data_IF_484118214542
#
_entry.id   IF_484118214542
#
_cell.length_a   1.000
_cell.length_b   1.000
_cell.length_c   1.000
_cell.angle_alpha   90.00
_cell.angle_beta   90.00
_cell.angle_gamma   90.00
#
_symmetry.space_group_name_H-M   'P 1'
#
loop_
_entity.id
_entity.type
_entity.pdbx_description
1 polymer ?
#
# COMPACT_ATOMS: atom_id res chain seq x y z
N UNK A 1 55.69 50.05 29.33
CA UNK A 1 54.42 50.84 28.86
C UNK A 1 53.62 49.52 28.04
N UNK A 2 52.68 49.01 28.50
CA UNK A 2 51.64 48.02 28.14
C UNK A 2 52.62 46.55 27.88
N UNK A 3 52.20 45.72 28.90
CA UNK A 3 52.46 44.61 28.41
C UNK A 3 51.31 43.60 27.66
N UNK A 4 50.84 42.87 27.09
CA UNK A 4 49.95 42.52 26.30
C UNK A 4 49.52 41.27 26.47
N UNK A 5 48.20 41.36 27.28
CA UNK A 5 47.88 39.66 27.44
C UNK A 5 47.12 39.42 26.37
N UNK A 6 47.81 37.99 25.94
CA UNK A 6 47.06 37.23 24.70
C UNK A 6 46.19 36.37 25.68
N UNK A 7 44.79 36.54 25.01
CA UNK A 7 43.71 35.64 25.86
C UNK A 7 43.35 34.86 24.39
N UNK A 8 43.58 33.20 25.00
CA UNK A 8 43.28 32.27 23.81
C UNK A 8 41.71 32.42 24.17
N UNK A 9 40.73 32.27 23.06
CA UNK A 9 39.65 31.31 23.32
C UNK A 9 39.58 30.66 22.59
N UNK A 10 39.51 29.14 23.67
CA UNK A 10 38.75 27.77 23.05
C UNK A 10 37.54 28.31 22.96
N UNK A 11 37.38 27.82 21.62
CA UNK A 11 36.02 27.28 20.99
C UNK A 11 35.98 25.75 21.09
N UNK A 12 35.32 25.21 21.84
CA UNK A 12 34.85 23.85 21.93
C UNK A 12 33.31 23.97 20.73
N UNK A 13 33.63 23.24 19.09
CA UNK A 13 32.43 23.13 18.71
C UNK A 13 31.88 21.38 18.93
N UNK A 14 31.16 21.94 19.73
CA UNK A 14 29.78 21.45 20.31
C UNK A 14 29.12 20.52 19.13
N UNK A 15 29.70 19.38 19.03
CA UNK A 15 29.01 18.60 16.97
C UNK A 15 27.65 17.93 17.84
N UNK A 16 27.15 18.50 17.74
CA UNK A 16 25.80 18.08 17.50
C UNK A 16 25.29 17.34 16.54
N UNK A 17 25.26 15.94 16.92
CA UNK A 17 24.89 14.75 16.57
C UNK A 17 23.57 14.58 16.08
N UNK A 18 23.29 15.16 15.31
CA UNK A 18 21.78 15.18 14.50
C UNK A 18 21.49 13.92 13.54
N UNK A 19 20.91 13.03 14.30
CA UNK A 19 20.47 11.60 14.02
C UNK A 19 19.49 12.21 12.81
N UNK A 20 19.72 12.52 11.54
CA UNK A 20 18.68 11.86 10.40
C UNK A 20 18.59 10.66 10.32
N UNK A 21 17.06 10.14 10.45
CA UNK A 21 16.88 8.96 10.41
C UNK A 21 16.29 9.21 8.78
N UNK A 22 17.65 8.53 8.04
CA UNK A 22 17.44 8.58 6.60
C UNK A 22 16.81 7.22 6.34
N UNK A 23 15.66 7.62 5.85
CA UNK A 23 14.63 6.49 5.27
C UNK A 23 15.42 5.73 3.76
N UNK A 24 15.34 4.85 3.90
CA UNK A 24 15.83 4.10 3.01
C UNK A 24 15.14 3.98 1.70
N UNK A 25 16.12 5.01 0.36
CA UNK A 25 15.40 5.27 -0.61
C UNK A 25 15.31 3.70 -1.93
N UNK A 26 13.75 4.30 -2.36
CA UNK A 26 13.26 3.14 -2.84
C UNK A 26 14.07 3.00 -4.24
N UNK A 27 14.27 2.20 -4.46
CA UNK A 27 15.25 1.74 -5.37
C UNK A 27 14.71 1.39 -6.83
N UNK A 28 13.15 1.45 -6.79
CA UNK A 28 12.60 1.59 -8.10
C UNK A 28 12.03 2.88 -8.67
N UNK A 29 12.21 2.87 -9.98
CA UNK A 29 11.98 3.98 -10.80
C UNK A 29 10.99 4.37 -11.22
N UNK A 30 10.32 5.33 -10.57
CA UNK A 30 8.59 5.66 -11.47
C UNK A 30 7.70 4.71 -10.69
N UNK A 31 8.03 4.41 -9.29
CA UNK A 31 7.30 3.18 -8.48
C UNK A 31 5.89 3.15 -8.89
N UNK A 32 5.17 4.29 -8.87
CA UNK A 32 3.66 4.79 -8.78
C UNK A 32 3.28 5.05 -10.16
N UNK A 33 4.08 4.54 -11.45
CA UNK A 33 3.56 4.65 -12.79
C UNK A 33 2.98 6.03 -13.10
N UNK A 34 3.46 7.51 -12.06
CA UNK A 34 3.15 8.77 -12.72
C UNK A 34 3.96 9.43 -13.74
N UNK A 35 5.17 8.96 -14.14
CA UNK A 35 6.10 9.55 -14.87
C UNK A 35 5.72 8.77 -16.42
N UNK A 36 5.45 9.23 -16.92
CA UNK A 36 4.66 9.29 -18.56
C UNK A 36 5.24 9.90 -19.92
N UNK A 37 5.57 9.62 -20.96
CA UNK A 37 5.47 10.00 -21.91
C UNK A 37 4.35 11.08 -23.02
N UNK A 38 3.89 9.74 -23.08
CA UNK A 38 2.61 10.39 -23.48
C UNK A 38 1.24 9.93 -22.47
N UNK A 39 -0.11 10.41 -22.79
CA UNK A 39 -1.21 10.13 -22.23
C UNK A 39 -2.08 8.83 -23.09
N UNK A 40 -1.95 7.67 -22.47
CA UNK A 40 -2.59 6.33 -23.06
C UNK A 40 -4.20 6.55 -23.93
N UNK A 41 -4.00 6.48 -25.36
CA UNK A 41 -5.07 6.64 -25.51
C UNK A 41 -6.37 5.17 -25.97
N UNK A 42 -5.72 4.34 -26.06
CA UNK A 42 -5.96 3.23 -26.93
C UNK A 42 -5.63 2.03 -26.07
N UNK A 43 -6.81 0.81 -26.31
CA UNK A 43 -6.61 -0.88 -26.03
C UNK A 43 -6.06 -1.41 -26.78
N UNK A 44 -4.64 -2.13 -26.61
CA UNK A 44 -4.16 -3.46 -27.68
C UNK A 44 -3.30 -2.34 -29.22
N UNK A 45 -2.69 -1.42 -28.95
CA UNK A 45 -1.40 -1.02 -29.59
C UNK A 45 -0.47 -1.60 -28.47
N UNK A 46 0.27 -3.06 -28.74
CA UNK A 46 1.19 -3.92 -28.54
C UNK A 46 2.70 -3.07 -27.32
N UNK A 47 2.15 -1.94 -27.35
CA UNK A 47 3.11 -0.66 -27.06
C UNK A 47 2.60 0.11 -26.12
N UNK A 48 1.95 0.11 -25.21
CA UNK A 48 1.17 1.22 -24.36
C UNK A 48 1.92 0.87 -23.05
N UNK A 49 3.09 0.14 -22.77
CA UNK A 49 4.00 0.17 -21.80
C UNK A 49 5.01 1.14 -22.14
N UNK A 50 5.08 1.55 -23.64
CA UNK A 50 6.33 2.38 -24.06
C UNK A 50 5.90 4.07 -23.54
N UNK A 51 4.35 3.89 -23.46
CA UNK A 51 4.28 5.35 -22.44
C UNK A 51 3.92 6.01 -21.53
N UNK A 52 4.58 4.45 -20.20
CA UNK A 52 5.04 4.82 -18.99
C UNK A 52 6.61 4.99 -18.92
N UNK A 53 7.18 5.87 -18.15
CA UNK A 53 8.52 6.14 -17.95
C UNK A 53 9.21 4.62 -17.01
N UNK A 54 10.39 4.11 -17.63
CA UNK A 54 11.28 3.11 -16.69
C UNK A 54 10.43 1.83 -16.94
N UNK A 55 9.34 1.66 -17.39
CA UNK A 55 8.75 0.54 -17.35
C UNK A 55 8.82 -0.20 -18.13
N UNK A 56 8.61 -1.40 -19.27
CA UNK A 56 8.70 -2.37 -20.16
C UNK A 56 8.20 -3.93 -19.92
N UNK A 57 7.40 -4.40 -21.14
CA UNK A 57 7.17 -6.01 -21.50
C UNK A 57 8.62 -6.45 -21.53
N UNK A 58 8.68 -7.42 -20.73
CA UNK A 58 10.01 -8.44 -20.62
C UNK A 58 9.27 -9.66 -21.84
N UNK A 59 7.97 -9.49 -22.11
CA UNK A 59 7.60 -10.81 -22.92
C UNK A 59 6.57 -9.36 -24.04
N UNK A 60 6.64 -10.85 -25.12
CA UNK A 60 5.12 -10.23 -26.18
C UNK A 60 3.87 -9.93 -25.64
N UNK A 61 3.83 -9.73 -24.23
CA UNK A 61 2.55 -9.75 -23.77
C UNK A 61 2.25 -7.89 -23.63
N UNK A 62 1.37 -7.17 -23.67
CA UNK A 62 0.54 -6.39 -24.21
C UNK A 62 -0.18 -5.58 -22.44
N UNK A 63 0.76 -5.50 -21.34
CA UNK A 63 0.49 -4.74 -20.42
C UNK A 63 -0.46 -3.37 -20.45
N UNK A 64 -1.05 -3.39 -19.65
CA UNK A 64 -1.55 -2.07 -19.79
C UNK A 64 -1.77 -0.77 -19.17
N UNK A 65 -1.22 0.51 -19.48
CA UNK A 65 -0.93 1.40 -18.66
C UNK A 65 -2.19 2.25 -18.42
N UNK A 66 -2.64 2.29 -17.53
CA UNK A 66 -3.63 3.21 -17.12
C UNK A 66 -3.51 4.48 -16.20
N UNK A 67 -4.16 5.79 -16.65
CA UNK A 67 -3.92 7.01 -16.26
C UNK A 67 -5.03 7.49 -16.07
N UNK A 68 -4.94 8.74 -14.97
CA UNK A 68 -6.37 9.34 -15.08
C UNK A 68 -6.02 10.77 -16.47
N UNK A 69 -5.18 11.26 -16.81
CA UNK A 69 -5.14 12.06 -17.95
C UNK A 69 -5.98 11.27 -19.42
N UNK A 70 -6.39 10.29 -19.41
CA UNK A 70 -6.71 9.51 -20.56
C UNK A 70 -8.53 9.44 -19.80
N UNK A 71 -9.38 9.44 -21.20
CA UNK A 71 -10.64 9.28 -21.28
C UNK A 71 -11.03 7.73 -21.64
N UNK A 72 -10.08 7.41 -22.03
CA UNK A 72 -10.55 5.74 -22.46
C UNK A 72 -9.66 4.83 -22.02
N UNK A 73 -8.59 4.65 -21.41
CA UNK A 73 -7.63 4.13 -20.37
C UNK A 73 -7.40 4.72 -18.68
N UNK A 74 -8.96 5.14 -18.35
CA UNK A 74 -8.49 6.19 -17.50
C UNK A 74 -8.76 5.48 -16.02
N UNK A 75 -7.80 6.57 -15.06
CA UNK A 75 -8.33 5.95 -13.71
C UNK A 75 -9.25 7.45 -13.23
N UNK A 76 -10.40 6.62 -12.71
CA UNK A 76 -10.23 5.56 -11.87
C UNK A 76 -11.26 4.52 -12.91
N UNK A 77 -11.76 5.55 -14.00
CA UNK A 77 -13.01 4.28 -15.00
C UNK A 77 -12.23 3.58 -16.10
N UNK A 78 -12.05 2.58 -16.38
CA UNK A 78 -11.55 2.11 -17.57
C UNK A 78 -12.29 0.55 -17.92
N UNK A 79 -11.71 0.08 -18.90
CA UNK A 79 -12.49 -1.63 -19.37
C UNK A 79 -12.59 -2.76 -18.28
N UNK A 80 -11.37 -2.30 -17.12
CA UNK A 80 -11.12 -3.25 -16.11
C UNK A 80 -12.04 -3.24 -15.14
N UNK A 81 -12.67 -1.75 -14.65
CA UNK A 81 -13.77 -1.59 -13.74
C UNK A 81 -13.43 -0.36 -13.47
N UNK A 82 -14.16 0.12 -12.14
CA UNK A 82 -13.71 1.43 -11.61
C UNK A 82 -12.89 1.27 -10.22
N UNK A 83 -11.54 1.45 -10.60
CA UNK A 83 -10.20 0.98 -9.31
C UNK A 83 -9.62 2.59 -9.50
N UNK A 84 -9.65 3.29 -8.40
CA UNK A 84 -8.86 4.21 -7.96
C UNK A 84 -7.34 3.53 -7.74
N UNK A 85 -6.32 4.45 -8.35
CA UNK A 85 -4.87 4.36 -7.83
C UNK A 85 -4.27 4.08 -6.26
N UNK A 86 -3.90 3.14 -6.13
CA UNK A 86 -3.16 3.39 -4.66
C UNK A 86 -3.10 4.12 -4.33
N UNK A 87 -1.96 5.25 -4.96
CA UNK A 87 -1.20 6.44 -4.71
C UNK A 87 -1.66 6.89 -5.85
N UNK A 88 -1.46 8.70 -5.90
CA UNK A 88 -1.63 9.11 -7.67
C UNK A 88 -2.64 9.13 -8.56
N UNK A 89 -1.88 8.98 -9.76
CA UNK A 89 -3.24 8.78 -10.97
C UNK A 89 -2.99 8.20 -12.20
N UNK A 90 -1.83 6.81 -11.43
CA UNK A 90 -2.13 5.61 -12.52
C UNK A 90 -1.78 4.63 -11.84
N UNK A 91 -1.92 3.49 -12.97
CA UNK A 91 -1.09 1.99 -12.34
C UNK A 91 -1.15 1.26 -13.75
N UNK A 92 -0.66 0.42 -13.29
CA UNK A 92 -0.16 -0.93 -14.59
C UNK A 92 -1.36 -2.09 -14.50
N UNK A 93 -1.64 -2.38 -15.85
CA UNK A 93 -2.63 -4.16 -15.69
C UNK A 93 -2.15 -4.74 -16.42
N UNK A 94 -1.86 -5.93 -15.59
CA UNK A 94 -1.43 -7.30 -16.50
C UNK A 94 -2.49 -8.66 -16.46
N UNK A 95 -2.17 -9.42 -17.49
CA UNK A 95 -2.77 -10.79 -17.06
C UNK A 95 -2.36 -11.10 -16.46
N UNK A 96 -2.85 -12.43 -15.26
CA UNK A 96 -2.20 -12.88 -14.41
C UNK A 96 -2.22 -14.23 -14.51
N UNK A 97 -3.36 -14.64 -15.57
CA UNK A 97 -3.21 -15.86 -16.18
C UNK A 97 -5.01 -15.91 -17.37
N UNK A 98 -4.81 -16.65 -17.60
CA UNK A 98 -6.25 -17.03 -18.70
C UNK A 98 -6.34 -18.40 -17.25
N UNK A 99 -7.69 -18.62 -17.78
CA UNK A 99 -9.03 -19.12 -17.34
C UNK A 99 -8.87 -19.97 -18.41
N UNK A 100 -8.44 -21.45 -17.95
CA UNK A 100 -8.42 -22.80 -19.21
C UNK A 100 -9.54 -22.91 -19.08
N UNK A 101 -10.65 -22.29 -19.89
CA UNK A 101 -12.04 -22.82 -20.59
C UNK A 101 -11.83 -23.85 -21.80
N UNK A 102 -11.42 -23.43 -22.22
CA UNK A 102 -11.07 -25.01 -23.78
C UNK A 102 -9.70 -25.21 -23.46
N UNK A 103 -9.58 -26.34 -23.63
CA UNK A 103 -7.92 -27.06 -23.89
C UNK A 103 -7.19 -26.65 -25.06
N UNK A 104 -7.80 -25.87 -26.04
CA UNK A 104 -7.03 -25.51 -27.06
C UNK A 104 -6.37 -24.08 -26.90
N UNK A 105 -6.97 -23.21 -25.61
CA UNK A 105 -6.47 -22.08 -25.46
C UNK A 105 -5.34 -22.32 -24.94
N UNK A 106 -4.80 -20.97 -25.92
CA UNK A 106 -3.26 -20.57 -25.43
C UNK A 106 -2.78 -19.47 -24.39
N UNK A 107 -2.24 -20.55 -23.38
CA UNK A 107 -2.02 -19.49 -22.11
C UNK A 107 -1.71 -18.60 -22.59
N UNK A 108 -1.62 -17.23 -21.61
CA UNK A 108 -1.02 -15.87 -22.06
C UNK A 108 -1.04 -15.52 -20.77
N UNK A 109 0.34 -14.39 -20.49
CA UNK A 109 0.65 -13.63 -19.40
C UNK A 109 1.03 -13.12 -19.40
N UNK A 110 0.96 -11.71 -18.60
CA UNK A 110 1.87 -10.66 -18.49
C UNK A 110 2.58 -10.29 -17.28
N UNK A 111 3.53 -9.81 -18.24
CA UNK A 111 4.65 -8.82 -17.08
C UNK A 111 5.23 -7.77 -17.16
N UNK A 112 5.41 -6.98 -16.15
CA UNK A 112 5.79 -5.95 -16.28
C UNK A 112 8.02 -5.85 -15.57
N UNK A 113 8.50 -4.96 -15.87
CA UNK A 113 9.90 -5.10 -15.57
C UNK A 113 10.39 -3.84 -15.55
N UNK A 114 11.07 -3.18 -14.28
CA UNK A 114 12.16 -1.82 -14.26
C UNK A 114 12.90 -2.69 -14.49
N UNK A 115 14.10 -1.33 -14.85
CA UNK A 115 15.50 -1.52 -14.23
C UNK A 115 15.72 -0.53 -12.93
N UNK A 116 16.56 -1.70 -11.68
CA UNK A 116 16.74 -0.69 -10.46
C UNK A 116 17.55 0.20 -10.90
N UNK A 117 17.29 1.76 -9.82
CA UNK A 117 18.32 2.38 -9.84
C UNK A 117 19.54 2.17 -9.87
N UNK A 118 19.55 1.03 -8.87
CA UNK A 118 21.12 0.66 -8.41
C UNK A 118 20.58 -0.75 -8.35
N UNK A 119 21.93 -1.71 -8.87
CA UNK A 119 22.39 -2.92 -8.46
C UNK A 119 22.21 -3.27 -7.01
N UNK A 120 21.73 -4.83 -6.74
CA UNK A 120 21.44 -4.92 -5.34
C UNK A 120 22.99 -5.87 -5.02
N UNK A 121 23.23 -5.25 -3.59
CA UNK A 121 24.65 -6.22 -2.90
C UNK A 121 24.58 -7.37 -2.75
N UNK A 122 25.42 -7.99 -2.68
CA UNK A 122 25.76 -9.57 -2.58
C UNK A 122 25.70 -9.78 -0.87
N UNK A 123 24.74 -10.92 -0.88
CA UNK A 123 24.72 -11.01 0.82
C UNK A 123 24.01 -9.98 1.67
N UNK A 124 23.27 -9.14 1.04
CA UNK A 124 22.43 -8.16 1.75
C UNK A 124 20.92 -8.67 1.53
N UNK A 125 20.23 -8.14 2.50
CA UNK A 125 18.53 -8.65 2.63
C UNK A 125 18.11 -7.21 1.92
N UNK A 126 16.83 -7.60 1.31
CA UNK A 126 16.75 -6.44 0.73
C UNK A 126 14.75 -6.64 1.10
N UNK A 127 14.13 -5.86 1.51
CA UNK A 127 12.41 -5.56 1.13
C UNK A 127 12.03 -5.35 -0.05
N UNK A 128 11.35 -6.26 -0.27
CA UNK A 128 10.55 -5.77 -1.09
C UNK A 128 8.86 -6.02 -1.56
N UNK A 129 7.98 -4.74 -2.02
CA UNK A 129 6.47 -4.92 -2.16
C UNK A 129 6.14 -4.61 -3.32
N UNK A 130 4.54 -4.69 -3.68
CA UNK A 130 3.54 -4.32 -4.70
C UNK A 130 2.47 -4.61 -4.12
N UNK A 131 1.66 -3.39 -4.80
CA UNK A 131 0.34 -3.46 -4.81
C UNK A 131 -0.72 -4.22 -5.64
N UNK A 132 -1.49 -4.85 -5.30
CA UNK A 132 -2.30 -5.64 -6.74
C UNK A 132 -3.44 -5.58 -6.36
N UNK A 133 -4.04 -5.16 -7.39
CA UNK A 133 -6.17 -5.85 -6.73
C UNK A 133 -6.75 -6.32 -8.25
N UNK A 134 -7.49 -7.33 -7.73
CA UNK A 134 -7.95 -7.67 -9.26
C UNK A 134 -8.91 -6.95 -9.65
N UNK A 135 -8.93 -6.47 -10.97
CA UNK A 135 -9.90 -6.21 -11.86
C UNK A 135 -11.28 -6.46 -11.29
N UNK A 136 -12.20 -5.26 -11.07
CA UNK A 136 -13.58 -5.61 -11.03
C UNK A 136 -14.07 -6.34 -11.93
N UNK A 137 -14.08 -6.38 -13.43
CA UNK A 137 -14.21 -7.11 -14.33
C UNK A 137 -14.47 -8.78 -14.44
N UNK A 138 -13.50 -9.19 -13.72
CA UNK A 138 -12.79 -10.86 -13.47
C UNK A 138 -13.83 -11.65 -13.07
N UNK A 139 -13.77 -12.74 -13.58
CA UNK A 139 -14.86 -13.88 -13.08
C UNK A 139 -14.25 -14.66 -12.01
N UNK A 140 -13.13 -14.91 -12.10
CA UNK A 140 -12.03 -15.08 -10.85
C UNK A 140 -10.60 -14.95 -10.60
N UNK A 141 -9.97 -14.98 -10.12
CA UNK A 141 -8.67 -15.03 -9.47
C UNK A 141 -7.44 -16.40 -9.64
N UNK A 142 -6.52 -16.03 -9.59
CA UNK A 142 -5.66 -16.93 -9.69
C UNK A 142 -4.13 -16.68 -8.81
N UNK A 143 -3.28 -17.65 -8.29
CA UNK A 143 -2.38 -17.40 -7.46
C UNK A 143 -1.31 -17.57 -8.65
N UNK A 144 -0.18 -17.84 -7.98
CA UNK A 144 1.30 -17.41 -8.66
C UNK A 144 1.98 -15.96 -8.78
N UNK A 145 1.29 -14.92 -8.48
CA UNK A 145 1.63 -13.41 -8.38
C UNK A 145 3.09 -13.56 -7.68
N UNK A 146 3.65 -12.76 -8.34
CA UNK A 146 5.33 -12.64 -7.68
C UNK A 146 6.11 -11.82 -8.00
N UNK A 147 7.33 -11.30 -7.39
CA UNK A 147 8.10 -10.48 -7.03
C UNK A 147 9.39 -11.25 -7.86
N UNK A 148 10.25 -10.85 -8.99
CA UNK A 148 11.35 -11.41 -9.43
C UNK A 148 12.62 -10.62 -9.42
N UNK A 149 13.83 -11.07 -8.98
CA UNK A 149 14.93 -10.32 -9.33
C UNK A 149 16.19 -10.83 -10.31
N UNK A 150 16.50 -10.19 -11.11
CA UNK A 150 17.23 -10.82 -12.10
C UNK A 150 18.44 -9.84 -12.79
N UNK A 151 20.00 -10.24 -13.15
CA UNK A 151 21.12 -9.59 -13.46
C UNK A 151 20.49 -9.07 -15.07
N UNK A 152 19.78 -9.71 -15.67
CA UNK A 152 19.33 -9.19 -17.18
C UNK A 152 17.76 -9.31 -17.30
N UNK A 153 17.52 -8.50 -18.08
CA UNK A 153 15.89 -8.00 -17.41
C UNK A 153 14.89 -8.84 -18.15
N UNK A 154 15.76 -10.03 -18.73
CA UNK A 154 14.59 -11.16 -19.20
C UNK A 154 14.41 -10.79 -20.62
N UNK A 155 14.46 -11.43 -21.64
CA UNK A 155 13.39 -11.06 -23.15
C UNK A 155 13.16 -12.09 -23.36
N UNK A 156 11.32 -12.71 -23.80
CA UNK A 156 11.37 -13.62 -24.52
C UNK A 156 10.31 -13.32 -25.44
N UNK A 157 10.30 -14.15 -26.15
CA UNK A 157 9.17 -14.05 -27.25
C UNK A 157 7.88 -14.85 -27.36
N UNK A 158 7.87 -15.22 -25.43
CA UNK A 158 6.30 -15.96 -25.72
C UNK A 158 5.66 -15.18 -24.50
N UNK A 159 4.64 -15.48 -24.21
CA UNK A 159 3.37 -15.08 -23.85
C UNK A 159 3.04 -16.23 -22.45
N UNK A 160 3.63 -17.22 -22.52
CA UNK A 160 2.95 -18.78 -21.94
C UNK A 160 3.59 -18.75 -20.37
N UNK A 161 4.43 -19.04 -20.21
CA UNK A 161 5.36 -18.53 -18.40
C UNK A 161 6.77 -18.67 -18.66
N UNK A 162 7.13 -17.89 -17.77
CA UNK A 162 8.79 -17.90 -18.04
C UNK A 162 8.60 -19.04 -16.27
N UNK A 163 8.94 -20.35 -16.35
CA UNK A 163 9.60 -21.33 -15.65
C UNK A 163 10.90 -20.57 -14.48
N UNK A 164 10.54 -19.86 -13.73
CA UNK A 164 11.31 -18.91 -12.99
C UNK A 164 10.71 -18.92 -11.44
N UNK A 165 11.86 -19.28 -10.42
CA UNK A 165 11.10 -19.29 -8.72
C UNK A 165 11.27 -17.52 -8.41
N UNK A 166 9.96 -16.88 -8.23
CA UNK A 166 10.31 -15.31 -7.92
C UNK A 166 10.56 -15.91 -6.49
N UNK A 167 11.70 -14.48 -6.10
CA UNK A 167 12.16 -14.64 -4.56
C UNK A 167 10.94 -14.25 -3.65
N UNK A 168 9.81 -13.32 -4.26
CA UNK A 168 8.92 -13.27 -3.16
C UNK A 168 7.33 -13.90 -3.97
N UNK A 169 6.61 -14.04 -3.38
CA UNK A 169 5.26 -14.76 -3.66
C UNK A 169 4.19 -14.48 -2.74
N UNK A 170 2.95 -14.02 -2.96
CA UNK A 170 2.03 -13.62 -2.03
C UNK A 170 1.85 -14.77 -1.13
N UNK A 171 1.00 -14.23 -0.08
CA UNK A 171 0.94 -15.03 1.08
C UNK A 171 0.40 -16.50 1.00
N UNK A 172 1.06 -17.82 1.14
CA UNK A 172 0.97 -19.36 0.96
C UNK A 172 0.81 -19.47 -0.55
N UNK A 173 1.05 -18.86 -1.61
CA UNK A 173 0.53 -18.37 -2.96
C UNK A 173 -1.08 -18.86 -3.33
N UNK A 174 -1.24 -18.29 -2.62
CA UNK A 174 -2.83 -17.92 -2.34
C UNK A 174 -3.62 -17.27 -3.56
N UNK A 175 -4.51 -17.28 -4.09
CA UNK A 175 -5.24 -16.16 -5.71
C UNK A 175 -5.56 -14.86 -4.81
N UNK A 176 -5.25 -14.15 -5.22
CA UNK A 176 -5.20 -12.20 -4.89
C UNK A 176 -6.87 -12.34 -5.23
N UNK A 177 -7.66 -12.25 -5.11
CA UNK A 177 -9.37 -11.84 -4.91
C UNK A 177 -10.11 -11.25 -4.87
N UNK A 178 -9.13 -9.67 -3.89
CA UNK A 178 -10.03 -8.87 -3.45
C UNK A 178 -10.25 -7.67 -4.74
N UNK A 179 -11.29 -7.60 -4.78
CA UNK A 179 -11.39 -6.50 -6.12
C UNK A 179 -11.87 -5.04 -5.63
N UNK A 180 -12.03 -4.60 -4.37
CA UNK A 180 -12.36 -3.90 -3.61
C UNK A 180 -11.15 -2.83 -3.37
N UNK A 181 -10.26 -3.80 -2.90
CA UNK A 181 -9.09 -3.03 -1.84
C UNK A 181 -7.72 -3.63 -2.55
N UNK A 182 -6.83 -3.04 -2.27
CA UNK A 182 -4.93 -3.30 -2.95
C UNK A 182 -4.41 -4.49 -2.05
N UNK A 183 -4.68 -5.02 -2.38
CA UNK A 183 -3.36 -6.12 -1.75
C UNK A 183 -2.14 -6.84 -2.01
N UNK A 184 -1.26 -6.18 -0.77
CA UNK A 184 0.41 -6.15 -0.44
C UNK A 184 0.89 -7.36 -1.57
N UNK A 185 1.89 -7.76 -2.22
CA UNK A 185 2.59 -8.73 -2.34
C UNK A 185 4.11 -8.34 -1.82
N UNK A 186 4.54 -8.91 -0.91
CA UNK A 186 5.96 -8.68 -0.35
C UNK A 186 6.60 -9.39 0.26
N UNK A 187 8.27 -9.30 0.26
CA UNK A 187 9.02 -10.25 0.99
C UNK A 187 10.03 -9.52 1.51
N UNK A 188 10.88 -10.30 1.98
CA UNK A 188 12.70 -10.05 2.39
C UNK A 188 13.24 -11.25 1.77
N UNK A 189 14.33 -11.15 1.25
CA UNK A 189 15.48 -12.05 0.04
C UNK A 189 16.82 -11.64 0.38
N UNK A 190 17.68 -12.52 0.37
CA UNK A 190 19.12 -11.84 0.28
C UNK A 190 19.40 -11.55 -1.17
N UNK A 191 20.04 -11.19 -1.34
CA UNK A 191 20.69 -11.04 -3.18
C UNK A 191 21.84 -11.40 -3.05
N UNK A 192 22.35 -12.02 -4.46
CA UNK A 192 23.31 -12.84 -4.78
C UNK A 192 23.99 -11.80 -5.53
N UNK A 193 24.06 -10.41 -5.58
CA UNK A 193 24.58 -9.18 -6.13
C UNK A 193 24.73 -8.82 -7.78
N UNK A 194 23.61 -9.65 -8.45
CA UNK A 194 23.99 -8.95 -9.62
C UNK A 194 22.51 -8.55 -10.21
N UNK A 195 21.34 -8.78 -9.01
CA UNK A 195 20.36 -8.71 -9.48
C UNK A 195 19.97 -6.60 -10.00
N UNK A 196 19.71 -6.60 -10.94
CA UNK A 196 19.61 -5.30 -11.77
C UNK A 196 18.01 -4.63 -12.34
N UNK A 197 17.57 -5.83 -11.84
CA UNK A 197 16.15 -5.92 -12.73
C UNK A 197 15.10 -5.87 -11.77
N UNK A 198 13.59 -5.64 -11.89
CA UNK A 198 12.49 -6.56 -11.08
C UNK A 198 11.73 -6.50 -11.93
N UNK A 199 11.12 -7.57 -11.34
CA UNK A 199 9.94 -8.54 -13.02
C UNK A 199 9.19 -8.70 -11.72
N UNK A 200 7.44 -8.45 -12.35
CA UNK A 200 6.11 -8.83 -11.50
C UNK A 200 5.47 -9.47 -12.44
N UNK A 201 4.77 -10.43 -12.05
CA UNK A 201 3.85 -11.36 -12.74
C UNK A 201 3.99 -12.77 -12.67
N UNK A 202 3.12 -13.75 -13.22
CA UNK A 202 2.80 -14.84 -12.71
C UNK A 202 3.44 -15.94 -12.93
N UNK A 203 4.31 -16.73 -12.28
CA UNK A 203 5.59 -17.54 -12.63
C UNK A 203 5.33 -19.27 -12.36
N UNK A 204 4.00 -19.30 -12.25
CA UNK A 204 3.67 -20.96 -11.69
C UNK A 204 3.23 -20.81 -13.60
N UNK A 205 3.60 -22.57 -13.50
CA UNK A 205 2.92 -23.06 -14.77
C UNK A 205 1.54 -23.56 -15.29
N UNK A 206 0.85 -23.80 -16.02
CA UNK A 206 -0.38 -23.87 -15.64
C UNK A 206 -1.05 -24.91 -15.21
N UNK A 207 -0.59 -25.84 -14.90
CA UNK A 207 -0.77 -27.45 -14.11
C UNK A 207 -0.95 -26.86 -12.33
N UNK A 208 -0.13 -25.71 -12.43
CA UNK A 208 0.15 -25.26 -11.08
C UNK A 208 -0.89 -24.06 -10.39
N UNK A 209 -1.86 -23.77 -11.45
CA UNK A 209 -2.81 -22.22 -11.32
C UNK A 209 -3.82 -23.14 -10.71
N UNK A 210 -3.95 -22.28 -9.80
CA UNK A 210 -5.31 -22.39 -8.73
C UNK A 210 -6.29 -21.64 -9.11
N UNK A 211 -7.33 -21.42 -9.36
CA UNK A 211 -8.23 -20.43 -9.29
C UNK A 211 -9.49 -20.56 -8.19
N UNK A 212 -9.66 -19.23 -8.19
CA UNK A 212 -11.02 -19.07 -6.90
C UNK A 212 -12.05 -18.00 -7.74
N UNK A 213 -12.91 -18.95 -7.93
CA UNK A 213 -14.08 -18.39 -9.11
C UNK A 213 -15.15 -17.59 -8.09
N UNK A 214 -16.30 -16.41 -8.16
CA UNK A 214 -16.93 -15.64 -7.32
C UNK A 214 -18.07 -16.29 -8.14
N UNK A 215 -18.64 -17.20 -9.02
CA UNK A 215 -20.00 -17.35 -9.60
C UNK A 215 -19.70 -19.34 -9.39
N UNK A 216 -20.28 -20.32 -8.80
CA UNK A 216 -20.17 -21.17 -8.48
C UNK A 216 -21.25 -21.61 -9.94
N UNK A 217 -22.15 -21.40 -10.30
CA UNK A 217 -22.93 -21.46 -11.39
C UNK A 217 -22.35 -21.06 -13.10
N UNK A 218 -21.01 -21.12 -13.14
CA UNK A 218 -20.26 -20.52 -14.35
C UNK A 218 -20.56 -21.21 -15.56
N UNK A 219 -21.11 -20.56 -16.22
CA UNK A 219 -21.09 -21.07 -17.66
C UNK A 219 -20.23 -20.31 -18.70
N UNK A 220 -18.69 -20.61 -19.13
CA UNK A 220 -17.74 -19.96 -19.89
C UNK A 220 -18.81 -19.59 -20.99
N UNK A 221 -19.26 -18.32 -21.15
CA UNK A 221 -19.56 -17.98 -22.73
C UNK A 221 -18.48 -17.25 -23.12
N UNK A 222 -18.78 -17.38 -24.91
CA UNK A 222 -18.45 -16.20 -25.54
C UNK A 222 -17.88 -15.14 -25.15
N UNK A 223 -18.91 -14.29 -24.17
CA UNK A 223 -19.15 -12.86 -23.78
C UNK A 223 -17.95 -12.61 -22.75
N UNK A 224 -17.50 -13.87 -22.00
CA UNK A 224 -17.25 -13.76 -20.19
C UNK A 224 -15.52 -13.41 -20.79
N UNK A 225 -15.08 -12.64 -19.75
CA UNK A 225 -13.88 -12.41 -19.85
C UNK A 225 -12.69 -13.53 -19.43
N UNK A 226 -11.82 -14.08 -20.23
CA UNK A 226 -11.51 -15.48 -19.49
C UNK A 226 -10.14 -15.28 -19.04
N UNK A 227 -9.96 -14.33 -18.22
CA UNK A 227 -8.81 -13.76 -17.44
C UNK A 227 -9.08 -13.35 -15.87
N UNK A 228 -7.76 -13.95 -15.21
CA UNK A 228 -7.16 -12.96 -14.30
C UNK A 228 -6.22 -11.99 -14.73
N UNK A 229 -7.17 -10.74 -14.66
CA UNK A 229 -6.67 -9.35 -14.78
C UNK A 229 -6.09 -8.93 -13.67
N UNK A 230 -5.23 -8.07 -12.91
CA UNK A 230 -4.54 -7.26 -11.88
C UNK A 230 -3.85 -6.40 -12.22
N UNK A 231 -4.86 -5.43 -11.33
CA UNK A 231 -4.36 -3.95 -11.45
C UNK A 231 -2.74 -3.91 -10.75
N UNK A 232 -1.78 -3.53 -11.03
CA UNK A 232 -0.74 -3.05 -10.57
C UNK A 232 -0.11 -1.53 -10.06
N UNK A 233 0.46 -1.08 -8.65
CA UNK A 233 0.86 0.12 -8.33
C UNK A 233 1.39 -0.26 -6.69
N UNK A 234 2.11 1.01 -6.84
CA UNK A 234 3.36 1.23 -5.23
C UNK A 234 3.85 0.18 -5.42
N UNK A 235 4.85 0.10 -6.08
CA UNK A 235 6.15 -1.04 -6.10
C UNK A 235 7.27 -0.33 -5.52
N UNK A 236 7.81 -0.96 -4.38
CA UNK A 236 9.10 -0.89 -3.29
C UNK A 236 10.26 -1.62 -3.20
N UNK A 237 11.60 -1.37 -2.96
CA UNK A 237 12.34 -2.45 -3.30
C UNK A 237 13.72 -1.02 -2.22
N UNK A 238 13.96 -2.00 -1.01
CA UNK A 238 15.09 -0.79 0.11
C UNK A 238 15.68 -2.10 0.27
N UNK A 239 17.47 -1.47 0.95
CA UNK A 239 17.52 -2.47 1.93
C UNK A 239 16.91 -2.80 3.20
N UNK A 240 17.13 -4.09 3.50
CA UNK A 240 16.08 -4.11 4.64
C UNK A 240 16.38 -4.04 5.88
N UNK A 241 15.41 -3.02 6.35
CA UNK A 241 16.25 -2.58 8.33
C UNK A 241 15.00 -2.87 8.69
N UNK A 242 15.36 -3.89 9.72
CA UNK A 242 14.22 -4.45 11.10
C UNK A 242 13.63 -3.09 11.52
N UNK A 243 14.29 -1.54 11.70
CA UNK A 243 12.97 -1.21 12.19
C UNK A 243 12.24 -0.45 11.81
N UNK A 244 12.04 -0.44 10.11
CA UNK A 244 11.34 -0.04 9.16
C UNK A 244 10.11 -0.72 8.65
N UNK A 245 10.65 -2.21 7.85
CA UNK A 245 10.21 -3.11 7.23
C UNK A 245 9.75 -4.47 8.49
N UNK A 246 8.79 -5.03 9.22
CA UNK A 246 8.63 -6.40 9.89
C UNK A 246 7.85 -7.40 8.96
N UNK A 247 7.20 -7.33 8.45
CA UNK A 247 6.56 -8.58 7.10
C UNK A 247 5.86 -7.93 6.43
N UNK A 248 5.92 -9.03 5.47
CA UNK A 248 5.31 -9.35 4.30
C UNK A 248 3.88 -10.17 4.11
N UNK A 249 2.61 -9.72 3.96
CA UNK A 249 1.59 -10.36 4.70
C UNK A 249 1.58 -10.73 5.97
N UNK A 250 1.54 -10.08 7.19
CA UNK A 250 1.52 -10.04 8.13
C UNK A 250 0.78 -8.68 9.00
N UNK A 251 -0.39 -8.48 8.87
CA UNK A 251 -0.91 -9.02 10.52
C UNK A 251 -1.00 -10.49 10.42
N UNK A 252 0.28 -11.07 11.36
CA UNK A 252 0.53 -11.56 12.44
C UNK A 252 1.72 -10.73 13.20
N UNK A 253 1.22 -10.51 14.46
CA UNK A 253 2.03 -10.27 15.54
C UNK A 253 3.49 -9.48 15.54
N UNK A 254 3.76 -8.14 14.71
CA UNK A 254 3.74 -7.04 15.56
C UNK A 254 2.74 -7.29 16.45
N UNK A 255 3.16 -7.67 17.59
CA UNK A 255 2.21 -7.24 19.19
C UNK A 255 1.39 -5.91 19.05
N UNK A 256 0.87 -6.13 18.14
CA UNK A 256 -0.71 -5.33 18.66
C UNK A 256 -0.05 -4.12 19.12
N UNK A 257 0.49 -3.20 18.38
CA UNK A 257 1.39 -1.92 18.58
C UNK A 257 0.05 -0.62 18.98
N UNK A 258 -1.10 -0.50 18.54
CA UNK A 258 -2.31 -0.61 18.58
C UNK A 258 -2.52 -0.99 20.63
N UNK A 259 -2.96 -2.63 20.21
CA UNK A 259 -3.10 -2.97 21.83
C UNK A 259 -2.52 -4.12 22.30
N UNK A 260 -1.55 -4.08 22.37
CA UNK A 260 -0.76 -5.52 22.36
C UNK A 260 -0.38 -5.55 23.87
N UNK A 261 -1.37 -5.87 24.62
CA UNK A 261 -1.10 -5.79 26.17
C UNK A 261 -2.92 -6.37 26.44
N UNK A 262 -2.92 -6.36 28.34
CA UNK A 262 -3.85 -5.34 28.42
C UNK A 262 -3.88 -3.90 28.69
N UNK A 263 -4.78 -3.44 28.23
CA UNK A 263 -4.64 -1.90 28.03
C UNK A 263 -5.17 -1.66 29.80
N UNK A 264 -3.58 -1.02 29.51
CA UNK A 264 -3.86 -0.20 31.49
C UNK A 264 -4.48 0.93 31.53
N UNK A 265 -4.67 0.97 32.49
CA UNK A 265 -5.62 2.06 32.80
C UNK A 265 -4.63 3.27 32.40
N UNK A 266 -5.19 4.52 31.95
CA UNK A 266 -4.38 6.15 31.63
C UNK A 266 -3.28 5.14 30.04
N UNK A 267 -3.45 4.44 29.44
CA UNK A 267 -2.66 4.46 28.69
C UNK A 267 -3.39 5.42 27.58
N UNK A 268 -2.49 6.49 26.91
CA UNK A 268 -3.06 7.18 26.17
C UNK A 268 -2.36 6.71 24.39
N UNK A 269 -3.51 6.62 23.37
CA UNK A 269 -3.10 6.22 22.12
C UNK A 269 -3.98 7.57 20.76
N UNK A 270 -3.11 7.23 19.87
CA UNK A 270 -3.19 7.99 18.19
C UNK A 270 -3.83 6.87 17.42
N UNK A 271 -5.20 7.13 16.93
CA UNK A 271 -5.70 6.61 15.64
C UNK A 271 -4.86 7.04 14.79
N UNK A 272 -4.14 6.15 14.23
CA UNK A 272 -2.84 6.80 13.38
C UNK A 272 -3.60 7.01 12.08
N UNK A 273 -4.48 6.14 11.82
CA UNK A 273 -4.87 5.88 10.65
C UNK A 273 -6.40 5.65 10.34
N UNK A 274 -6.32 7.10 10.92
CA UNK A 274 -8.39 7.73 10.98
C UNK A 274 -7.79 8.40 10.20
N UNK A 275 -8.98 8.67 9.36
CA UNK A 275 -8.84 9.70 8.26
C UNK A 275 -10.20 9.89 7.76
N UNK A 276 -10.39 11.46 7.81
CA UNK A 276 -11.60 12.27 7.50
C UNK A 276 -11.88 12.80 6.48
N UNK A 277 -13.04 13.55 5.69
CA UNK A 277 -13.38 14.21 4.90
C UNK A 277 -12.92 15.50 4.61
N UNK A 278 -11.97 16.46 4.27
CA UNK A 278 -11.80 17.41 4.34
C UNK A 278 -12.54 18.34 4.98
N UNK A 279 -12.63 18.72 5.87
CA UNK A 279 -13.61 19.79 6.80
C UNK A 279 -14.71 18.99 7.42
N UNK A 280 -14.54 18.30 7.35
CA UNK A 280 -16.17 17.16 7.99
C UNK A 280 -15.48 16.04 9.13
N UNK A 281 -16.67 15.97 9.97
CA UNK A 281 -16.35 14.49 10.52
C UNK A 281 -16.79 13.09 9.57
N UNK A 282 -16.97 13.07 8.99
CA UNK A 282 -17.33 11.53 7.75
C UNK A 282 -16.04 10.61 8.04
N UNK A 283 -15.97 9.89 8.20
CA UNK A 283 -14.99 8.79 8.46
C UNK A 283 -14.70 8.04 6.89
N UNK A 284 -13.52 8.21 6.55
CA UNK A 284 -13.28 7.36 5.45
C UNK A 284 -13.34 5.65 5.53
N UNK A 285 -13.22 5.17 4.47
CA UNK A 285 -13.15 3.68 4.38
C UNK A 285 -11.95 3.06 4.59
N UNK A 286 -10.90 3.67 4.71
CA UNK A 286 -9.66 3.33 4.86
C UNK A 286 -9.27 3.23 6.53
N UNK A 287 -10.38 4.02 6.95
CA UNK A 287 -10.28 4.21 8.64
C UNK A 287 -10.41 2.85 9.30
N UNK A 288 -11.52 2.01 8.80
CA UNK A 288 -12.64 1.23 8.89
C UNK A 288 -11.82 -0.07 10.03
N UNK A 289 -10.56 -0.02 9.25
CA UNK A 289 -9.10 -1.24 9.89
C UNK A 289 -9.20 -1.53 11.14
N UNK A 290 -8.95 0.06 11.53
CA UNK A 290 -8.06 0.77 13.06
C UNK A 290 -9.60 0.61 13.87
N UNK A 291 -10.30 1.32 13.38
CA UNK A 291 -11.67 0.98 14.07
C UNK A 291 -11.97 -0.22 14.58
N UNK A 292 -12.41 -1.09 13.58
CA UNK A 292 -13.05 -2.39 13.98
C UNK A 292 -11.74 -3.20 15.07
N UNK A 293 -10.42 -2.98 15.37
CA UNK A 293 -9.89 -3.61 16.00
C UNK A 293 -9.84 -2.67 16.98
N UNK A 294 -10.32 -1.62 17.64
CA UNK A 294 -10.21 -1.06 18.58
C UNK A 294 -12.18 -1.80 19.08
N UNK A 295 -13.00 -2.40 18.48
CA UNK A 295 -14.40 -2.99 18.54
C UNK A 295 -13.66 -4.71 18.77
N UNK A 296 -12.51 -4.55 18.94
CA UNK A 296 -12.37 -5.88 19.11
C UNK A 296 -11.76 -6.40 20.60
N UNK A 297 -10.78 -5.14 20.41
CA UNK A 297 -10.47 -4.70 21.98
C UNK A 297 -11.31 -4.58 23.39
N UNK A 298 -12.60 -3.52 22.50
CA UNK A 298 -13.50 -3.08 23.88
C UNK A 298 -14.29 -4.71 23.88
N UNK A 299 -14.39 -5.42 22.46
CA UNK A 299 -15.07 -6.61 23.34
C UNK A 299 -14.07 -7.69 23.99
N UNK A 300 -13.25 -7.61 23.81
CA UNK A 300 -12.24 -8.76 24.50
C UNK A 300 -11.99 -8.29 25.89
N UNK A 301 -12.36 -7.07 26.45
CA UNK A 301 -12.30 -6.36 27.56
C UNK A 301 -13.72 -5.44 28.33
N UNK A 302 -14.37 -6.50 28.76
CA UNK A 302 -15.84 -5.88 29.10
C UNK A 302 -16.48 -4.50 29.34
N UNK A 303 -14.84 -4.39 30.35
CA UNK A 303 -15.31 -3.46 31.79
C UNK A 303 -14.03 -1.73 31.22
N UNK A 304 -13.77 -2.17 30.35
CA UNK A 304 -12.93 -1.13 29.51
C UNK A 304 -13.85 -0.22 28.65
N UNK A 305 -13.30 1.13 29.85
CA UNK A 305 -13.90 2.64 29.22
C UNK A 305 -12.91 3.15 28.23
N UNK A 306 -13.48 3.95 27.07
CA UNK A 306 -12.33 5.21 26.54
C UNK A 306 -12.96 6.31 26.52
N UNK A 307 -12.13 7.24 26.64
CA UNK A 307 -12.37 8.85 26.41
C UNK A 307 -11.34 9.21 25.34
N UNK A 308 -12.47 9.43 24.26
CA UNK A 308 -12.71 10.07 22.77
C UNK A 308 -11.76 11.35 22.75
N UNK A 309 -10.67 11.83 22.43
CA UNK A 309 -10.14 12.85 21.98
C UNK A 309 -9.83 13.89 20.95
N UNK A 310 -10.64 14.06 20.18
CA UNK A 310 -10.33 15.30 18.86
C UNK A 310 -9.49 16.32 18.38
N UNK A 311 -8.86 16.26 17.59
CA UNK A 311 -8.09 17.54 17.74
C UNK A 311 -7.98 18.03 16.10
N UNK A 312 -8.11 19.47 15.75
CA UNK A 312 -8.12 20.08 14.58
C UNK A 312 -6.88 20.55 14.34
N UNK A 313 -6.69 21.40 13.41
CA UNK A 313 -5.67 21.98 12.86
C UNK A 313 -5.67 23.45 12.71
N UNK A 314 -4.76 24.39 12.95
CA UNK A 314 -4.95 25.62 13.45
C UNK A 314 -5.50 26.20 11.98
N UNK A 315 -6.13 25.92 10.98
CA UNK A 315 -6.59 26.26 10.08
C UNK A 315 -8.02 26.55 10.53
N UNK A 316 -8.91 28.00 9.87
CA UNK A 316 -10.46 28.01 10.31
C UNK A 316 -10.34 28.60 11.91
N UNK A 317 -11.50 28.90 12.69
CA UNK A 317 -11.60 29.82 13.71
C UNK A 317 -11.52 28.76 14.85
N UNK A 318 -11.42 28.96 16.25
CA UNK A 318 -11.25 28.21 17.38
C UNK A 318 -12.99 27.66 17.80
N UNK A 319 -13.80 28.15 17.10
CA UNK A 319 -15.07 27.75 17.91
C UNK A 319 -15.38 26.88 16.53
N UNK A 320 -15.07 26.82 15.33
CA UNK A 320 -15.39 25.77 14.16
C UNK A 320 -14.50 24.56 14.56
N UNK A 321 -13.11 24.82 14.97
CA UNK A 321 -12.04 23.87 15.51
C UNK A 321 -12.70 22.89 16.46
N UNK A 322 -13.22 23.53 17.81
CA UNK A 322 -13.74 22.89 18.51
C UNK A 322 -15.03 21.66 18.03
N UNK A 323 -16.08 22.44 17.41
CA UNK A 323 -17.20 21.66 16.89
C UNK A 323 -16.26 20.61 16.01
N UNK A 324 -15.23 21.14 14.78
CA UNK A 324 -15.28 19.70 14.31
C UNK A 324 -14.26 18.58 14.75
N UNK A 325 -14.00 18.82 15.94
CA UNK A 325 -12.95 18.09 16.58
C UNK A 325 -13.92 17.56 17.87
N UNK A 326 -14.88 17.45 17.81
CA UNK A 326 -15.66 17.24 18.74
C UNK A 326 -16.40 16.03 17.52
N UNK A 327 -16.92 16.36 16.90
CA UNK A 327 -17.99 15.79 15.62
C UNK A 327 -17.04 14.70 15.19
N UNK A 328 -15.79 14.90 15.45
CA UNK A 328 -14.68 13.81 14.56
C UNK A 328 -14.62 13.04 15.80
N UNK A 329 -14.84 13.24 16.93
CA UNK A 329 -14.65 12.28 18.32
C UNK A 329 -15.93 11.57 18.65
N UNK A 330 -16.89 12.02 18.35
CA UNK A 330 -18.42 11.64 18.16
C UNK A 330 -18.70 10.40 17.08
N UNK A 331 -17.81 10.74 15.84
CA UNK A 331 -18.10 10.16 14.97
C UNK A 331 -17.98 8.58 15.15
N UNK A 332 -16.04 8.62 15.91
CA UNK A 332 -15.50 7.28 16.08
C UNK A 332 -16.49 6.70 17.09
N UNK A 333 -17.20 7.37 18.04
CA UNK A 333 -18.27 6.76 18.81
C UNK A 333 -19.09 5.96 18.50
N UNK A 334 -20.25 6.45 17.21
CA UNK A 334 -21.28 6.30 16.50
C UNK A 334 -20.77 5.18 15.75
N UNK A 335 -19.55 4.75 15.32
CA UNK A 335 -19.03 3.86 14.88
C UNK A 335 -19.26 2.57 16.05
N UNK A 336 -18.33 2.88 16.71
CA UNK A 336 -18.62 1.57 17.79
C UNK A 336 -19.49 1.44 18.34
N UNK A 337 -20.26 2.25 18.73
CA UNK A 337 -21.76 1.81 19.16
C UNK A 337 -22.78 0.67 18.14
N UNK A 338 -22.50 1.62 16.57
CA UNK A 338 -22.99 0.13 15.71
C UNK A 338 -22.75 -0.51 15.57
N UNK A 339 -21.29 -1.02 16.03
CA UNK A 339 -20.75 -2.21 16.19
C UNK A 339 -20.59 -3.20 17.03
N UNK A 340 -21.55 -2.47 18.18
CA UNK A 340 -22.56 -3.02 19.64
C UNK A 340 -21.52 -2.97 20.50
N UNK A 341 -20.46 -1.69 21.00
CA UNK A 341 -20.33 -1.34 22.34
C UNK A 341 -21.51 -0.47 22.19
N UNK A 342 -21.51 -0.43 24.22
CA UNK A 342 -22.40 0.42 24.92
C UNK A 342 -22.13 2.17 25.01
N UNK A 343 -22.86 2.76 24.76
CA UNK A 343 -22.47 4.23 24.51
C UNK A 343 -21.90 4.91 26.11
N UNK A 344 -22.04 3.90 26.85
CA UNK A 344 -21.87 4.76 28.28
C UNK A 344 -20.21 4.19 28.20
N UNK A 345 -19.48 3.45 28.33
CA UNK A 345 -17.52 3.12 28.21
C UNK A 345 -17.30 4.23 27.32
N UNK A 346 -18.06 4.60 26.45
CA UNK A 346 -17.36 5.79 26.09
C UNK A 346 -17.35 6.80 26.14
N UNK A 347 -16.91 8.21 26.35
CA UNK A 347 -16.84 9.61 26.39
C UNK A 347 -16.30 10.13 24.93
N UNK A 348 -16.63 11.53 24.80
CA UNK A 348 -16.13 12.27 23.87
C UNK A 348 -15.83 13.34 24.25
N UNK A 349 -14.28 13.93 23.56
CA UNK A 349 -14.10 15.49 23.84
C UNK A 349 -13.15 16.46 22.82
N UNK A 350 -13.75 17.55 22.40
CA UNK A 350 -13.11 18.05 21.31
C UNK A 350 -12.05 19.28 21.84
N UNK A 351 -10.89 19.19 21.70
CA UNK A 351 -10.09 20.37 21.74
C UNK A 351 -9.44 21.24 20.89
N UNK A 352 -10.21 21.16 19.68
CA UNK A 352 -9.76 22.03 18.89
C UNK A 352 -8.32 22.14 18.30
N UNK A 353 -7.61 23.31 18.19
CA UNK A 353 -6.64 23.60 17.84
C UNK A 353 -5.61 23.89 19.29
N UNK A 354 -5.95 23.49 20.36
CA UNK A 354 -5.18 23.90 21.13
C UNK A 354 -4.21 23.11 22.14
N UNK A 355 -4.43 21.83 20.90
CA UNK A 355 -3.59 20.94 21.89
C UNK A 355 -2.65 20.37 20.21
N UNK A 356 -1.43 21.20 19.76
CA UNK A 356 -0.89 20.98 18.22
C UNK A 356 0.45 19.77 18.91
N UNK A 357 -0.24 18.46 18.17
CA UNK A 357 0.87 17.65 18.30
C UNK A 357 2.16 17.87 17.65
N UNK A 358 2.43 18.71 16.48
CA UNK A 358 3.46 19.24 15.33
C UNK A 358 2.92 20.46 15.32
N UNK A 359 3.97 21.45 15.18
CA UNK A 359 4.03 22.97 14.82
C UNK A 359 4.12 23.38 13.39
N UNK A 360 4.30 22.80 12.88
CA UNK A 360 4.12 22.62 11.12
C UNK A 360 3.38 21.66 10.70
N UNK A 361 3.17 20.52 11.17
CA UNK A 361 2.24 19.48 10.26
C UNK A 361 0.95 19.54 10.76
N UNK A 362 -0.26 20.01 9.49
CA UNK A 362 -1.63 19.92 9.75
C UNK A 362 -2.30 18.56 9.79
N UNK A 363 -1.38 17.89 9.24
CA UNK A 363 -1.75 16.19 9.10
C UNK A 363 -1.82 15.24 10.81
N UNK A 364 -0.90 15.83 11.07
CA UNK A 364 -0.29 15.07 12.46
C UNK A 364 -1.54 15.81 13.62
N UNK A 365 -2.23 17.30 12.92
CA UNK A 365 -2.86 17.99 14.36
C UNK A 365 -4.29 17.61 14.18
N UNK A 366 -4.62 17.02 12.51
CA UNK A 366 -5.77 16.43 12.43
C UNK A 366 -5.87 15.22 13.14
N UNK A 367 -6.24 14.47 13.92
CA UNK A 367 -5.97 13.34 14.84
C UNK A 367 -7.45 12.89 16.06
N UNK A 368 -7.44 11.64 15.77
CA UNK A 368 -8.22 11.45 17.65
C UNK A 368 -7.20 10.36 18.39
N UNK A 369 -7.35 10.86 19.64
CA UNK A 369 -6.38 10.16 20.74
C UNK A 369 -7.54 9.52 21.56
N UNK A 370 -6.95 8.35 22.12
CA UNK A 370 -8.15 7.82 22.56
C UNK A 370 -7.23 7.43 24.22
N UNK A 371 -7.52 7.86 25.04
CA UNK A 371 -7.10 7.06 26.85
C UNK A 371 -8.14 6.76 27.28
N UNK A 372 -7.44 5.13 27.43
CA UNK A 372 -8.51 4.05 28.37
C UNK A 372 -7.99 4.83 29.84
N UNK A 373 -9.16 4.31 30.59
CA UNK A 373 -9.67 4.42 31.87
C UNK A 373 -9.63 3.38 32.50
#
# INVERSE_FOLDING_TARGET
>A
MFDSMNMRYFITALAIGCSTVLLSQNLVPNAGFEQFVQCPDDYGTSSQWLYVADWQSPTEGTPDYFNACSKKCGVPLNWAGSAKAYEGKAYMGIVGCMLQLDPKQISYREYIRARLTDTLEAGETYYASVQVRLALSCLAACNGLGIYFSSTGLTNRNTVNYPLSPQITYVNNEAIADKDRWTQICGTFTAKGDEAFIIIGNFLSDQQIEYRAFDENFIATQYVNPMAYYLIDDVFVAPFDTAFYKDCGFIVAEKTRFFSGTLEPDQKMVLEHLYFETDKWQILPESFNELNQLVEQMNKNPQLELNIHGHADQTGSEEHNIILSENRAIAVKDYLVAKGILPSRINCFGHGSSQPFDTVSHQKNRRVEIVVE
#
